data_IF_060075231160
#
_entry.id   IF_060075231160
#
_cell.length_a   1.000
_cell.length_b   1.000
_cell.length_c   1.000
_cell.angle_alpha   90.00
_cell.angle_beta   90.00
_cell.angle_gamma   90.00
#
_symmetry.space_group_name_H-M   'P 1'
#
loop_
_entity.id
_entity.type
_entity.pdbx_description
1 polymer ?
#
# COMPACT_ATOMS: atom_id res chain seq x y z
N UNK A 1 -8.20 -1.11 -19.93
CA UNK A 1 -7.57 -0.94 -19.06
C UNK A 1 -8.09 -1.56 -17.69
N UNK A 2 -9.41 -2.48 -17.55
CA UNK A 2 -9.54 -2.85 -16.12
C UNK A 2 -9.52 -4.07 -15.79
N UNK A 3 -8.52 -4.87 -15.85
CA UNK A 3 -8.46 -6.01 -15.93
C UNK A 3 -7.03 -6.87 -15.70
N UNK A 4 -6.19 -5.48 -15.44
CA UNK A 4 -4.87 -5.83 -14.92
C UNK A 4 -4.97 -6.41 -13.61
N UNK A 5 -4.55 -7.49 -13.41
CA UNK A 5 -3.50 -7.92 -11.98
C UNK A 5 -2.41 -7.25 -11.86
N UNK A 6 -2.55 -6.26 -10.35
CA UNK A 6 -1.24 -6.24 -9.60
C UNK A 6 -0.30 -7.23 -9.14
N UNK A 7 0.83 -7.82 -9.67
CA UNK A 7 1.39 -9.04 -8.64
C UNK A 7 2.76 -7.95 -8.03
N UNK A 8 2.69 -8.07 -6.67
CA UNK A 8 3.82 -7.37 -5.92
C UNK A 8 4.74 -8.88 -6.04
N UNK A 9 5.70 -8.41 -6.50
CA UNK A 9 7.42 -9.35 -6.56
C UNK A 9 8.40 -8.34 -6.30
N UNK A 10 9.05 -9.05 -5.27
CA UNK A 10 10.66 -8.24 -4.59
C UNK A 10 10.91 -7.65 -5.67
N UNK A 11 12.19 -7.31 -5.68
CA UNK A 11 13.25 -6.52 -6.78
C UNK A 11 14.14 -7.85 -7.19
N UNK A 12 14.24 -8.94 -6.59
CA UNK A 12 14.86 -9.85 -6.91
C UNK A 12 14.42 -10.88 -7.72
N UNK A 13 12.98 -10.61 -8.26
CA UNK A 13 12.23 -11.68 -8.59
C UNK A 13 10.65 -12.73 -7.79
N UNK A 14 11.50 -12.74 -6.64
CA UNK A 14 11.24 -13.48 -5.22
C UNK A 14 9.35 -13.19 -4.62
N UNK A 15 9.01 -13.95 -4.86
CA UNK A 15 7.36 -13.98 -4.14
C UNK A 15 7.76 -12.79 -2.47
N UNK A 16 7.25 -12.02 -1.76
CA UNK A 16 7.09 -11.68 -0.79
C UNK A 16 6.12 -12.30 0.05
N UNK A 17 6.65 -13.15 0.98
CA UNK A 17 6.06 -13.20 2.05
C UNK A 17 5.30 -12.19 3.06
N UNK A 18 4.13 -12.30 3.17
CA UNK A 18 3.30 -11.26 4.07
C UNK A 18 3.77 -11.35 5.60
N UNK A 19 4.16 -10.56 5.85
CA UNK A 19 4.70 -10.41 7.74
C UNK A 19 3.10 -10.22 8.40
N UNK A 20 1.81 -9.86 7.90
CA UNK A 20 0.77 -9.61 8.40
C UNK A 20 -0.51 -8.99 7.42
N UNK A 21 -1.71 -8.85 7.45
CA UNK A 21 -2.46 -8.42 6.87
C UNK A 21 -3.28 -7.36 8.18
N UNK A 22 -4.12 -6.51 7.13
CA UNK A 22 -4.83 -5.00 8.03
C UNK A 22 -6.33 -5.14 7.30
N UNK A 23 -7.13 -4.68 8.01
CA UNK A 23 -8.30 -3.80 6.51
C UNK A 23 -8.09 -3.23 5.67
N UNK A 24 -8.02 -3.04 4.03
CA UNK A 24 -7.37 -2.28 3.28
C UNK A 24 -8.79 -1.26 3.51
N UNK A 25 -8.57 0.09 3.53
CA UNK A 25 -9.41 1.61 3.67
C UNK A 25 -9.35 1.95 2.31
N UNK A 26 -7.92 1.93 1.63
CA UNK A 26 -7.55 2.03 0.16
C UNK A 26 -6.74 1.41 -0.46
N UNK A 27 -7.04 0.87 -1.55
CA UNK A 27 -6.28 0.33 -2.24
C UNK A 27 -5.13 1.17 -3.16
N UNK A 28 -4.23 -0.08 -3.85
CA UNK A 28 -2.92 0.34 -4.37
C UNK A 28 -1.98 -0.31 -3.54
N UNK A 29 -0.69 -0.21 -4.26
CA UNK A 29 0.50 -0.49 -3.90
C UNK A 29 1.41 0.95 -3.80
N UNK A 30 1.79 0.54 -2.16
CA UNK A 30 3.00 2.10 -1.44
C UNK A 30 4.20 1.15 -1.56
N UNK A 31 5.51 1.55 -1.55
CA UNK A 31 6.43 1.60 -0.68
C UNK A 31 7.14 2.25 -0.48
N UNK A 32 7.80 2.50 0.67
CA UNK A 32 8.90 3.46 1.36
C UNK A 32 9.40 3.41 2.43
N UNK A 33 9.86 4.27 2.97
CA UNK A 33 10.67 3.73 4.25
C UNK A 33 9.85 4.15 5.40
N UNK A 34 9.89 3.68 6.82
CA UNK A 34 9.13 3.81 7.94
C UNK A 34 9.15 4.88 8.45
N UNK A 35 8.05 6.20 8.67
CA UNK A 35 8.10 6.73 9.42
C UNK A 35 7.27 6.66 10.42
N UNK A 36 7.54 7.59 11.52
CA UNK A 36 6.36 7.65 12.95
C UNK A 36 5.99 8.64 13.07
N UNK A 37 6.80 9.86 12.88
CA UNK A 37 6.42 11.12 13.21
C UNK A 37 6.87 12.44 12.44
N UNK A 38 5.93 13.09 12.13
CA UNK A 38 5.73 14.11 10.79
C UNK A 38 7.62 14.95 10.80
N UNK A 39 7.88 15.52 11.81
CA UNK A 39 9.49 16.04 11.72
C UNK A 39 9.77 15.16 10.80
N UNK A 40 10.17 13.83 10.88
CA UNK A 40 10.78 12.94 10.17
C UNK A 40 10.51 12.57 8.78
N UNK A 41 9.21 12.19 8.92
CA UNK A 41 8.23 12.32 6.75
C UNK A 41 9.06 13.76 6.51
N UNK A 42 8.70 14.76 7.05
CA UNK A 42 9.09 15.74 6.36
C UNK A 42 10.61 15.99 5.99
N UNK A 43 11.87 15.71 6.91
CA UNK A 43 13.09 15.70 6.72
C UNK A 43 13.52 14.17 5.86
N UNK A 44 12.89 13.60 5.28
CA UNK A 44 13.09 12.73 4.73
C UNK A 44 11.98 12.61 3.27
N UNK A 45 10.96 13.22 2.88
CA UNK A 45 10.44 13.59 1.91
C UNK A 45 11.23 14.32 1.05
N UNK A 46 12.01 15.73 2.05
CA UNK A 46 12.63 16.72 1.43
C UNK A 46 13.93 15.96 0.80
N UNK A 47 14.64 15.08 1.28
CA UNK A 47 15.38 13.80 1.22
C UNK A 47 15.15 12.95 -0.64
N UNK A 48 13.97 13.26 -0.79
CA UNK A 48 13.37 12.70 -1.63
C UNK A 48 13.19 10.99 -1.57
N UNK A 49 13.28 10.94 -0.51
CA UNK A 49 12.65 9.63 -0.06
C UNK A 49 10.77 9.23 -0.51
N UNK A 50 10.51 8.19 -0.54
CA UNK A 50 9.02 7.93 -0.90
C UNK A 50 9.03 7.60 0.84
N UNK A 51 7.99 7.37 1.63
CA UNK A 51 7.55 6.90 2.73
C UNK A 51 6.39 6.16 3.42
N UNK A 52 6.26 5.53 4.27
CA UNK A 52 5.12 4.78 4.98
C UNK A 52 4.85 5.69 6.51
N UNK A 53 4.20 6.07 6.77
CA UNK A 53 3.74 6.40 7.96
C UNK A 53 2.80 5.35 8.98
N UNK A 54 3.44 5.10 9.78
CA UNK A 54 3.09 4.00 10.77
C UNK A 54 2.49 4.48 12.16
N UNK A 55 0.99 4.47 12.70
CA UNK A 55 0.79 5.23 13.85
C UNK A 55 0.23 4.05 14.48
N UNK A 56 -0.34 4.67 15.57
CA UNK A 56 -0.69 3.51 16.60
C UNK A 56 -2.44 3.61 16.13
N UNK A 57 -2.89 4.94 16.19
CA UNK A 57 -4.03 5.30 15.90
C UNK A 57 -4.14 5.98 14.84
N UNK A 58 -5.55 6.55 13.77
CA UNK A 58 -5.69 7.35 13.03
C UNK A 58 -6.04 8.40 13.37
N UNK A 59 -5.11 9.85 13.17
CA UNK A 59 -5.80 11.55 14.12
C UNK A 59 -5.53 12.60 13.45
N UNK A 60 -6.26 13.17 13.54
CA UNK A 60 -6.23 14.25 12.65
C UNK A 60 -4.95 15.57 12.32
N UNK A 61 -4.18 15.24 13.69
CA UNK A 61 -3.14 15.73 13.61
C UNK A 61 -1.93 14.97 12.82
N UNK A 62 -2.08 13.82 11.91
CA UNK A 62 -1.14 12.93 11.73
C UNK A 62 -1.38 13.22 9.51
N UNK A 63 -2.33 14.31 9.52
CA UNK A 63 -2.80 15.01 8.29
C UNK A 63 -0.97 15.17 7.58
N UNK A 64 -0.52 16.45 7.72
CA UNK A 64 0.78 16.66 7.56
C UNK A 64 1.63 15.94 7.16
N UNK A 65 1.30 14.75 8.34
CA UNK A 65 3.19 13.64 7.94
C UNK A 65 2.18 12.54 6.58
N UNK A 66 1.00 12.46 6.95
CA UNK A 66 0.07 11.34 5.37
C UNK A 66 0.29 12.21 3.99
N UNK A 67 -0.24 13.54 4.33
CA UNK A 67 -0.08 14.00 2.52
C UNK A 67 1.95 13.91 2.43
N UNK A 68 2.67 14.02 3.25
CA UNK A 68 4.00 13.52 2.64
C UNK A 68 4.23 12.20 2.89
N UNK A 69 3.64 11.21 2.89
CA UNK A 69 3.66 9.77 3.00
C UNK A 69 3.16 9.53 1.70
N UNK A 70 3.44 7.74 0.82
CA UNK A 70 2.67 7.55 0.07
C UNK A 70 1.68 6.45 0.73
N UNK A 71 1.64 5.52 1.77
CA UNK A 71 1.02 4.81 2.65
C UNK A 71 0.60 5.26 4.13
N UNK A 72 -0.55 4.51 4.55
CA UNK A 72 -0.62 4.34 6.16
C UNK A 72 -1.02 3.60 6.90
N UNK A 73 -0.15 3.12 7.77
CA UNK A 73 -0.38 1.94 8.40
C UNK A 73 -0.87 2.19 9.79
N UNK A 74 -2.05 1.72 10.54
CA UNK A 74 -2.37 1.79 11.90
C UNK A 74 -2.73 0.11 12.69
N UNK A 75 -2.21 0.33 13.74
CA UNK A 75 -2.78 -0.92 14.92
C UNK A 75 -4.25 -0.72 15.24
N UNK A 76 -4.80 0.18 15.42
CA UNK A 76 -6.14 0.17 15.49
C UNK A 76 -6.90 1.24 14.41
N UNK A 77 -7.83 1.38 14.74
CA UNK A 77 -8.89 1.95 13.61
C UNK A 77 -9.99 1.14 12.62
N UNK A 78 -10.71 1.52 12.00
CA UNK A 78 -11.71 1.11 11.09
C UNK A 78 -11.82 1.52 9.83
N UNK A 79 -12.27 1.09 8.94
CA UNK A 79 -11.94 1.45 7.80
C UNK A 79 -12.91 2.80 7.03
N UNK A 80 -13.69 2.89 8.33
CA UNK A 80 -14.69 3.84 7.89
C UNK A 80 -14.30 5.37 9.26
N UNK A 81 -12.78 5.14 9.90
CA UNK A 81 -12.25 5.88 10.56
C UNK A 81 -11.80 7.48 10.11
N UNK A 82 -11.47 8.23 10.57
CA UNK A 82 -11.35 9.55 9.66
C UNK A 82 -9.65 9.65 8.78
N UNK A 83 -8.71 8.91 8.82
CA UNK A 83 -7.83 8.52 8.39
C UNK A 83 -7.74 7.95 7.69
N UNK A 84 -8.82 7.02 7.15
CA UNK A 84 -9.03 5.61 6.22
C UNK A 84 -9.82 7.10 4.85
N UNK A 85 -10.71 7.99 5.40
CA UNK A 85 -11.68 8.41 4.62
C UNK A 85 -10.72 9.17 3.68
N UNK A 86 -9.53 10.35 4.67
CA UNK A 86 -8.58 11.04 4.02
C UNK A 86 -7.83 10.82 3.30
N UNK A 87 -7.14 9.47 3.48
CA UNK A 87 -6.28 8.51 2.86
C UNK A 87 -6.72 8.16 1.71
N UNK A 88 -8.15 8.01 1.32
CA UNK A 88 -8.75 7.70 -0.10
C UNK A 88 -8.82 8.93 -0.56
N UNK A 89 -8.89 9.86 0.09
CA UNK A 89 -9.21 11.73 -0.89
C UNK A 89 -7.93 11.92 -1.41
N UNK A 90 -6.88 11.54 -0.29
CA UNK A 90 -5.25 11.84 -0.87
C UNK A 90 -4.81 10.92 -1.88
N UNK A 91 -5.47 9.90 -2.44
CA UNK A 91 -5.06 9.03 -3.34
C UNK A 91 -3.99 7.70 -2.53
N UNK A 92 -3.75 7.88 -1.11
CA UNK A 92 -2.80 7.14 -0.45
C UNK A 92 -3.15 5.41 0.24
N UNK A 93 -2.72 4.60 -0.14
CA UNK A 93 -2.61 3.71 -0.18
C UNK A 93 -2.71 3.37 1.49
N UNK A 94 -3.92 2.49 2.32
CA UNK A 94 -4.26 2.58 3.73
C UNK A 94 -4.76 1.25 4.42
N UNK A 95 -3.94 1.06 4.99
CA UNK A 95 -4.97 -0.41 5.93
C UNK A 95 -4.64 0.09 7.53
N UNK A 96 -5.77 -0.49 7.55
CA UNK A 96 -6.12 0.32 8.80
C UNK A 96 -6.22 -1.19 9.94
N UNK A 97 -5.86 -1.10 11.45
CA UNK A 97 -6.68 -1.81 12.41
C UNK A 97 -5.48 -3.66 12.11
N UNK A 98 -4.36 -3.30 12.02
CA UNK A 98 -3.40 -4.27 12.19
C UNK A 98 -3.09 -5.18 13.30
N UNK A 99 -3.80 -5.53 14.00
CA UNK A 99 -4.12 -6.20 15.31
C UNK A 99 -2.66 -7.11 16.22
N UNK A 100 -2.07 -7.31 14.82
CA UNK A 100 -0.77 -8.31 15.04
C UNK A 100 0.52 -7.37 14.80
N UNK A 101 0.32 -5.71 14.71
CA UNK A 101 0.97 -5.14 14.70
C UNK A 101 1.19 -4.10 16.42
N UNK A 102 2.53 -4.52 16.64
CA UNK A 102 3.19 -4.10 17.86
C UNK A 102 4.05 -2.59 17.39
N UNK A 103 3.77 -1.48 17.93
CA UNK A 103 4.20 -0.30 17.77
C UNK A 103 5.62 0.24 19.11
N UNK A 104 6.25 0.40 19.21
CA UNK A 104 7.38 1.45 20.24
C UNK A 104 7.82 2.53 19.06
N UNK A 105 7.04 3.67 20.10
CA UNK A 105 7.24 4.96 19.20
C UNK A 105 8.72 5.38 19.89
N UNK A 106 9.03 5.23 21.17
CA UNK A 106 10.16 5.18 21.84
C UNK A 106 11.39 4.95 21.32
N UNK A 107 11.16 3.35 21.01
CA UNK A 107 12.44 2.92 20.12
C UNK A 107 12.39 2.87 19.09
N UNK A 108 11.33 3.74 18.39
CA UNK A 108 11.32 4.01 17.04
C UNK A 108 11.55 2.22 16.30
N UNK A 109 10.43 1.40 16.63
CA UNK A 109 10.66 0.24 15.84
C UNK A 109 9.15 -0.45 15.82
N UNK A 110 8.62 -1.50 14.51
CA UNK A 110 7.40 -1.99 14.81
C UNK A 110 7.76 -3.59 14.66
N UNK A 111 6.79 -4.45 15.57
CA UNK A 111 6.71 -5.56 15.41
C UNK A 111 5.54 -6.17 14.27
N UNK A 112 6.03 -7.11 13.39
CA UNK A 112 4.98 -7.86 12.34
C UNK A 112 5.57 -9.26 12.24
N UNK A 113 4.38 -10.27 12.46
CA UNK A 113 5.18 -11.40 12.08
C UNK A 113 6.26 -12.00 12.93
N UNK A 114 6.93 -11.78 13.85
CA UNK A 114 8.11 -11.74 14.19
C UNK A 114 9.30 -11.19 13.89
N UNK A 115 9.10 -10.24 13.25
CA UNK A 115 9.95 -9.26 12.60
C UNK A 115 10.18 -8.30 13.12
N UNK A 116 10.94 -7.54 13.84
CA UNK A 116 11.13 -6.32 13.87
C UNK A 116 11.89 -5.23 13.53
N UNK A 117 11.16 -4.18 12.73
CA UNK A 117 11.31 -3.17 11.71
C UNK A 117 11.99 -1.99 11.84
N UNK A 118 12.52 -0.89 11.56
CA UNK A 118 13.31 0.26 11.99
C UNK A 118 12.81 1.28 11.46
N UNK A 119 12.75 2.47 12.02
CA UNK A 119 12.55 3.68 11.38
C UNK A 119 13.32 3.66 10.11
N UNK A 120 13.15 4.47 8.99
CA UNK A 120 14.05 4.25 7.67
C UNK A 120 14.65 2.99 7.12
N UNK A 121 13.67 1.59 7.73
CA UNK A 121 13.80 0.44 6.66
C UNK A 121 12.48 0.60 5.67
N UNK A 122 12.56 -0.09 4.73
CA UNK A 122 11.51 0.08 3.91
C UNK A 122 10.74 -1.44 3.70
N UNK A 123 9.15 -0.63 3.81
CA UNK A 123 7.97 -1.37 3.88
C UNK A 123 7.16 -1.24 2.89
N UNK A 124 6.71 -2.29 2.70
CA UNK A 124 5.62 -2.35 1.10
C UNK A 124 3.84 -2.95 1.50
N UNK A 125 3.30 -1.44 1.65
CA UNK A 125 1.33 -2.03 1.83
C UNK A 125 1.06 -2.69 0.42
N UNK A 126 0.34 -3.56 0.60
CA UNK A 126 -0.44 -4.25 -0.33
C UNK A 126 -2.17 -3.70 0.14
N UNK A 127 -2.41 -2.57 -0.75
CA UNK A 127 -3.74 -2.35 -0.54
C UNK A 127 -5.40 -3.14 -1.09
N UNK A 128 -4.93 -3.49 -1.91
CA UNK A 128 -5.87 -4.39 -2.54
C UNK A 128 -5.75 -6.08 -1.95
N UNK A 129 -4.91 -6.75 -1.65
CA UNK A 129 -4.98 -8.08 -0.61
C UNK A 129 -4.85 -7.43 1.06
N UNK A 130 -4.73 -6.17 1.27
CA UNK A 130 -4.45 -5.96 2.81
C UNK A 130 -3.30 -6.15 3.71
N UNK A 131 -2.06 -6.57 2.51
CA UNK A 131 -1.09 -7.45 3.16
C UNK A 131 0.04 -6.15 3.21
N UNK A 132 1.04 -6.65 4.24
CA UNK A 132 2.42 -6.16 4.53
C UNK A 132 3.43 -6.70 4.43
N UNK A 133 4.25 -6.21 4.08
CA UNK A 133 5.88 -6.73 3.48
C UNK A 133 6.82 -6.21 3.67
N UNK A 134 7.65 -6.31 4.23
CA UNK A 134 9.20 -6.17 4.60
C UNK A 134 9.86 -6.03 3.34
N UNK A 135 10.75 -4.72 2.99
CA UNK A 135 11.08 -4.58 2.18
C UNK A 135 10.95 -3.44 1.05
N UNK A 136 11.76 -3.41 -0.46
CA UNK A 136 11.31 -2.98 -0.84
C UNK A 136 10.59 -3.85 -2.16
N UNK A 137 9.42 -3.71 -2.87
CA UNK A 137 8.40 -4.50 -3.16
C UNK A 137 8.47 -3.43 -4.80
N UNK A 138 8.50 -4.30 -6.27
CA UNK A 138 8.02 -3.84 -7.61
C UNK A 138 6.78 -4.48 -7.49
N UNK A 139 6.08 -3.10 -8.05
CA UNK A 139 4.11 -3.58 -8.78
C UNK A 139 4.88 -3.76 -10.31
N UNK A 140 4.37 -5.03 -10.51
CA UNK A 140 4.37 -5.69 -11.68
C UNK A 140 2.93 -5.23 -12.09
N UNK A 141 2.21 -4.98 -13.32
CA UNK A 141 0.95 -4.82 -13.81
C UNK A 141 1.09 -6.19 -14.90
N UNK A 142 0.61 -6.70 -14.38
CA UNK A 142 0.32 -8.07 -15.46
C UNK A 142 -0.65 -8.09 -16.05
N UNK A 143 -0.84 -7.69 -17.00
CA UNK A 143 -2.29 -7.65 -17.81
C UNK A 143 -2.80 -9.25 -18.43
N UNK A 144 -3.88 -9.87 -17.99
CA UNK A 144 -4.10 -11.37 -18.50
C UNK A 144 -4.08 -11.59 -19.77
N UNK A 145 -3.28 -12.24 -20.42
CA UNK A 145 -3.70 -12.41 -22.28
C UNK A 145 -4.71 -13.29 -22.60
N UNK A 146 -5.09 -13.94 -21.77
CA UNK A 146 -6.71 -14.43 -21.61
C UNK A 146 -7.55 -13.33 -21.87
N UNK A 147 -7.71 -12.43 -21.24
CA UNK A 147 -8.85 -11.49 -21.46
C UNK A 147 -8.56 -10.25 -22.79
N UNK A 148 -7.19 -10.37 -23.03
CA UNK A 148 -7.40 -9.75 -24.11
C UNK A 148 -7.61 -10.03 -25.24
N UNK A 149 -7.07 -11.74 -25.23
CA UNK A 149 -7.88 -12.20 -26.30
C UNK A 149 -9.05 -12.32 -26.28
N UNK A 150 -9.93 -12.48 -25.14
CA UNK A 150 -11.41 -12.19 -25.09
C UNK A 150 -12.03 -10.93 -26.15
N UNK A 151 -11.54 -9.94 -25.73
CA UNK A 151 -11.65 -8.56 -26.12
C UNK A 151 -11.67 -8.70 -27.75
N UNK A 152 -10.58 -8.89 -28.03
CA UNK A 152 -10.21 -9.12 -29.61
C UNK A 152 -11.61 -10.07 -30.30
N UNK A 153 -11.56 -10.80 -29.80
CA UNK A 153 -12.86 -11.81 -30.37
C UNK A 153 -14.37 -11.36 -30.14
N UNK A 154 -14.51 -10.46 -29.32
CA UNK A 154 -15.95 -9.50 -29.27
C UNK A 154 -15.72 -8.48 -30.01
N UNK A 155 -14.39 -7.73 -30.25
CA UNK A 155 -14.42 -6.49 -31.24
C UNK A 155 -14.48 -6.79 -32.60
N UNK A 156 -13.91 -8.67 -32.99
CA UNK A 156 -13.84 -8.81 -33.81
C UNK A 156 -15.69 -9.70 -34.34
N UNK A 157 -16.49 -9.84 -33.99
CA UNK A 157 -17.83 -10.30 -33.99
C UNK A 157 -18.45 -8.85 -34.50
N UNK A 158 -18.00 -7.43 -33.62
CA UNK A 158 -18.81 -6.24 -34.02
C UNK A 158 -18.67 -5.61 -35.30
N UNK A 159 -17.52 -5.81 -36.01
CA UNK A 159 -17.27 -5.48 -37.01
C UNK A 159 -17.90 -6.63 -38.31
N UNK A 160 -17.77 -7.83 -38.27
CA UNK A 160 -18.59 -8.62 -38.58
C UNK A 160 -20.16 -8.42 -38.85
N UNK A 161 -21.09 -7.70 -37.53
CA UNK A 161 -22.14 -7.59 -37.59
C UNK A 161 -22.27 -6.32 -38.23
N UNK A 162 -21.46 -5.45 -38.71
CA UNK A 162 -21.91 -4.29 -39.20
C UNK A 162 -22.01 -3.84 -40.65
N UNK A 163 -21.14 -5.33 -41.08
CA UNK A 163 -20.54 -5.17 -42.85
C UNK A 163 -21.63 -6.23 -43.33
N UNK A 164 -22.87 -6.73 -43.05
CA UNK A 164 -24.24 -7.74 -43.82
C UNK A 164 -25.37 -6.85 -43.31
#
# INVERSE_FOLDING_TARGET
RALAEHRIVRADGAALVPLGRAASAASGVACGEIVFDEARARARHAAGAKLILVRQDAETRDLAALELAEGLLTCRGARTAHAAVVARQLGKVCLVGCEALRLDEAGRTLELGGHILREGELLTLDGNEGAIHAGAAAVVEVVPQALLARLDALHGREVAALQS
#
